data_IF_571821279312
#
_entry.id   IF_571821279312
#
_cell.length_a   1.000
_cell.length_b   1.000
_cell.length_c   1.000
_cell.angle_alpha   90.00
_cell.angle_beta   90.00
_cell.angle_gamma   90.00
#
_symmetry.space_group_name_H-M   'P 1'
#
loop_
_entity.id
_entity.type
_entity.pdbx_description
1 polymer ?
#
# COMPACT_ATOMS: atom_id res chain seq x y z
N UNK A 1 1.99 -13.77 -1.01
CA UNK A 1 2.06 -12.56 -1.53
C UNK A 1 0.99 -12.49 -2.85
N UNK A 2 2.32 -12.91 -4.41
CA UNK A 2 1.09 -12.57 -5.40
C UNK A 2 0.11 -14.09 -5.68
N UNK A 3 -0.54 -13.34 -6.37
CA UNK A 3 -2.27 -13.67 -6.08
C UNK A 3 -3.17 -13.05 -4.43
N UNK A 4 -2.75 -12.90 -4.27
CA UNK A 4 -3.47 -12.24 -2.86
C UNK A 4 -4.34 -11.04 -2.99
N UNK A 5 -5.38 -11.35 -2.61
CA UNK A 5 -6.60 -9.95 -3.03
C UNK A 5 -6.92 -9.11 -1.97
N UNK A 6 -5.88 -8.39 -1.67
CA UNK A 6 -6.06 -7.72 -0.47
C UNK A 6 -7.62 -6.39 -0.46
N UNK A 7 -8.63 -6.56 0.42
CA UNK A 7 -9.68 -6.08 0.95
C UNK A 7 -10.97 -5.87 0.05
N UNK A 8 -10.81 -7.35 -0.72
CA UNK A 8 -11.28 -7.71 -1.87
C UNK A 8 -11.52 -7.03 -3.08
N UNK A 9 -10.43 -6.39 -3.34
CA UNK A 9 -10.17 -5.13 -3.91
C UNK A 9 -8.91 -5.50 -5.00
N UNK A 10 -8.02 -5.35 -4.39
CA UNK A 10 -6.48 -5.44 -4.96
C UNK A 10 -5.61 -6.59 -4.86
N UNK A 11 -5.84 -6.90 -6.36
CA UNK A 11 -5.43 -8.68 -6.60
C UNK A 11 -3.64 -8.69 -6.55
N UNK A 12 -2.75 -8.71 -6.14
CA UNK A 12 -1.06 -8.71 -6.27
C UNK A 12 -0.65 -9.50 -7.74
N UNK A 13 -0.28 -8.76 -8.19
CA UNK A 13 0.64 -8.75 -9.43
C UNK A 13 1.95 -9.91 -9.33
N UNK A 14 2.94 -8.56 -8.99
CA UNK A 14 4.26 -8.64 -9.02
C UNK A 14 4.67 -7.85 -7.80
N UNK A 15 5.99 -8.48 -7.09
CA UNK A 15 6.54 -7.37 -6.22
C UNK A 15 7.39 -6.30 -7.51
N UNK A 16 7.63 -5.12 -6.81
CA UNK A 16 8.26 -3.82 -8.30
C UNK A 16 9.13 -3.07 -7.39
N UNK A 17 9.31 -3.41 -5.71
CA UNK A 17 10.24 -2.91 -5.17
C UNK A 17 10.38 -2.86 -3.62
N UNK A 18 11.35 -2.97 -3.06
CA UNK A 18 11.23 -3.49 -1.50
C UNK A 18 12.31 -2.23 -0.53
N UNK A 19 11.69 -1.04 0.22
CA UNK A 19 12.58 -0.29 1.25
C UNK A 19 12.74 -1.05 2.58
N UNK A 20 13.27 -0.03 3.09
CA UNK A 20 13.61 -0.66 4.71
C UNK A 20 12.34 -0.93 5.70
N UNK A 21 11.36 -0.13 5.05
CA UNK A 21 10.10 -0.30 6.18
C UNK A 21 9.20 -1.15 5.28
N UNK A 22 8.85 -1.02 3.77
CA UNK A 22 7.92 -1.72 3.49
C UNK A 22 8.53 -2.52 1.85
N UNK A 23 7.90 -3.12 1.50
CA UNK A 23 7.74 -4.18 0.31
C UNK A 23 6.56 -3.20 -0.55
N UNK A 24 6.87 -3.37 -1.88
CA UNK A 24 6.18 -2.38 -3.31
C UNK A 24 5.58 -2.99 -3.95
N UNK A 25 4.46 -3.54 -4.66
CA UNK A 25 3.90 -4.66 -5.10
C UNK A 25 3.35 -3.75 -6.60
N UNK A 26 2.82 -4.29 -7.14
CA UNK A 26 2.11 -3.87 -8.65
C UNK A 26 1.02 -4.81 -8.54
N UNK A 27 -0.17 -4.15 -8.22
CA UNK A 27 -1.07 -5.06 -8.25
C UNK A 27 -2.73 -4.44 -9.42
N UNK A 28 -4.05 -5.08 -9.48
CA UNK A 28 -5.10 -5.00 -10.25
C UNK A 28 -5.81 -4.48 -9.51
N UNK A 29 -6.56 -3.09 -9.37
CA UNK A 29 -7.75 -2.99 -8.54
C UNK A 29 -8.85 -3.53 -9.69
N UNK A 30 -9.37 -4.76 -9.31
CA UNK A 30 -11.04 -5.63 -9.85
C UNK A 30 -12.03 -4.39 -9.52
N UNK A 31 -12.34 -3.52 -9.42
CA UNK A 31 -13.52 -3.14 -9.54
C UNK A 31 -13.06 -2.23 -10.60
N UNK A 32 -12.42 -1.59 -11.05
CA UNK A 32 -11.96 -0.09 -11.57
C UNK A 32 -10.96 -0.73 -12.99
N UNK A 33 -10.64 -2.19 -12.87
CA UNK A 33 -9.65 -2.82 -14.02
C UNK A 33 -8.74 -1.90 -14.11
N UNK A 34 -8.12 -1.58 -12.90
CA UNK A 34 -6.82 -0.04 -13.30
C UNK A 34 -6.12 -1.25 -12.70
N UNK A 35 -4.27 -0.98 -13.03
CA UNK A 35 -2.82 -1.15 -12.52
C UNK A 35 -2.86 -0.45 -11.23
N UNK A 36 -2.50 -0.25 -9.91
CA UNK A 36 -2.18 -0.22 -8.86
C UNK A 36 -0.85 -0.49 -8.29
N UNK A 37 -0.48 0.39 -7.38
CA UNK A 37 1.13 0.36 -6.64
C UNK A 37 0.20 0.39 -5.24
N UNK A 38 0.73 -1.12 -4.57
CA UNK A 38 0.65 -1.38 -3.04
C UNK A 38 1.73 -1.19 -2.26
N UNK A 39 1.45 -0.40 -1.22
CA UNK A 39 2.74 -0.37 -0.56
C UNK A 39 2.71 -1.31 0.83
N UNK A 40 3.01 -2.03 1.09
CA UNK A 40 2.78 -3.08 2.30
C UNK A 40 3.74 -3.17 3.38
N UNK A 41 3.49 -2.50 4.64
CA UNK A 41 4.54 -2.48 5.71
C UNK A 41 5.22 -4.38 5.92
N UNK A 42 6.61 -4.31 6.56
CA UNK A 42 7.12 -5.13 6.26
C UNK A 42 6.79 -5.96 7.88
N UNK A 43 6.26 -7.60 7.66
CA UNK A 43 5.94 -8.56 8.93
C UNK A 43 6.31 -7.96 10.26
N UNK A 44 7.98 -7.89 9.92
CA UNK A 44 8.71 -7.81 11.22
C UNK A 44 8.91 -6.43 12.09
N UNK A 45 7.78 -5.17 11.25
CA UNK A 45 7.56 -3.91 11.72
C UNK A 45 6.13 -3.58 11.73
N UNK A 46 5.50 -4.50 11.90
CA UNK A 46 3.97 -4.23 11.67
C UNK A 46 3.79 -4.39 13.63
N UNK A 47 4.83 -5.34 14.17
CA UNK A 47 4.35 -4.98 15.65
C UNK A 47 4.67 -4.00 16.39
N UNK A 48 5.59 -3.09 15.89
CA UNK A 48 6.16 -2.08 16.65
C UNK A 48 5.58 -0.80 16.03
N UNK A 49 4.73 -0.04 16.86
CA UNK A 49 3.73 0.69 16.57
C UNK A 49 4.40 2.45 16.28
N UNK A 50 5.38 2.81 16.31
CA UNK A 50 6.09 3.59 15.70
C UNK A 50 6.51 3.57 13.97
N UNK A 51 6.64 2.46 13.61
CA UNK A 51 6.65 2.24 12.18
C UNK A 51 5.40 1.93 11.84
N UNK A 52 4.41 1.65 12.34
CA UNK A 52 2.76 1.59 12.10
C UNK A 52 2.66 2.84 12.07
N UNK A 53 2.72 3.68 13.17
CA UNK A 53 2.26 5.68 13.05
C UNK A 53 3.40 6.27 11.68
N UNK A 54 4.52 5.81 11.78
CA UNK A 54 4.95 6.58 10.71
C UNK A 54 4.65 6.30 9.19
N UNK A 55 4.09 4.87 9.05
CA UNK A 55 3.20 4.73 8.24
C UNK A 55 2.36 4.72 7.45
N UNK A 56 1.25 5.52 9.09
CA UNK A 56 0.32 6.40 8.02
C UNK A 56 0.25 6.97 8.61
N UNK A 57 1.57 8.42 8.67
CA UNK A 57 1.27 9.62 8.86
C UNK A 57 2.30 9.94 7.93
N UNK A 58 2.54 9.37 6.79
CA UNK A 58 3.07 9.41 5.36
C UNK A 58 1.84 9.25 4.65
N UNK A 59 0.44 8.06 4.63
CA UNK A 59 -0.23 8.17 3.73
C UNK A 59 -1.29 8.95 4.04
N UNK A 60 -1.41 9.63 5.39
CA UNK A 60 -2.38 10.97 5.29
C UNK A 60 -1.85 12.47 4.73
N UNK A 61 -0.43 12.43 4.81
CA UNK A 61 0.13 13.66 4.88
C UNK A 61 0.17 13.69 2.77
N UNK A 62 0.18 12.92 2.39
CA UNK A 62 0.25 12.56 0.84
C UNK A 62 -1.77 12.74 0.39
N UNK A 63 -2.17 12.12 1.01
CA UNK A 63 -3.55 12.04 0.81
C UNK A 63 -4.25 13.41 1.16
N UNK A 64 -3.51 14.54 1.41
CA UNK A 64 -4.18 15.87 1.66
C UNK A 64 -3.84 16.76 -0.01
N UNK A 65 -2.82 15.44 -0.59
CA UNK A 65 -2.47 16.53 -2.15
C UNK A 65 -3.06 16.03 -3.18
N UNK A 66 -3.65 16.79 -3.98
CA UNK A 66 -4.20 16.67 -4.82
C UNK A 66 -3.12 17.50 -6.33
N UNK A 67 -2.47 16.89 -7.00
CA UNK A 67 -1.66 18.08 -7.94
C UNK A 67 -1.36 17.30 -9.12
N UNK A 68 -0.84 16.93 -10.44
CA UNK A 68 -0.56 16.15 -11.34
C UNK A 68 0.81 15.62 -11.38
N UNK A 69 1.23 16.08 -10.64
CA UNK A 69 3.01 16.03 -9.96
C UNK A 69 3.13 15.35 -9.19
N UNK A 70 1.81 14.54 -8.44
CA UNK A 70 1.94 14.01 -6.86
C UNK A 70 0.72 13.04 -7.15
N UNK A 71 2.00 11.79 -6.88
CA UNK A 71 1.03 10.56 -6.70
C UNK A 71 0.23 10.28 -6.23
N UNK A 72 -1.21 10.20 -6.19
CA UNK A 72 -2.47 10.33 -5.67
C UNK A 72 -2.18 8.94 -4.78
N UNK A 73 -2.71 8.78 -3.30
CA UNK A 73 -3.32 7.77 -2.30
C UNK A 73 -4.48 7.53 -2.76
N UNK A 74 -5.22 6.28 -2.95
CA UNK A 74 -6.54 6.04 -3.05
C UNK A 74 -7.31 5.23 -2.28
N UNK A 75 -6.43 4.79 -1.04
CA UNK A 75 -7.08 3.93 -0.36
C UNK A 75 -5.87 3.76 0.59
N UNK A 76 -5.64 3.29 1.95
CA UNK A 76 -5.37 3.10 3.69
C UNK A 76 -5.80 1.84 3.84
N UNK A 77 -5.13 0.62 4.35
CA UNK A 77 -5.67 -0.42 5.03
C UNK A 77 -4.92 -1.43 5.54
N UNK A 78 -5.50 -1.81 6.46
CA UNK A 78 -5.36 -3.24 7.15
C UNK A 78 -5.67 -4.12 6.99
N UNK A 79 -4.92 -5.51 6.53
CA UNK A 79 -5.69 -6.76 6.79
C UNK A 79 -5.02 -7.70 7.46
N UNK A 80 -5.26 -9.03 8.29
CA UNK A 80 -5.40 -9.52 9.21
C UNK A 80 -5.05 -9.16 10.22
N UNK A 81 -4.91 -7.60 10.86
CA UNK A 81 -4.93 -7.00 12.35
C UNK A 81 -4.12 -7.60 12.98
#
# INVERSE_FOLDING_TARGET
MIGKLFGNRYEIISKIGAGGMANVYKARCTILNRIVTVKILRSELAEDKDFVRRFQNEAQAVALLSHPNIVSIYDVGEEDG
#
